data_IF_920850918351
#
_entry.id   IF_920850918351
#
_cell.length_a   1.000
_cell.length_b   1.000
_cell.length_c   1.000
_cell.angle_alpha   90.00
_cell.angle_beta   90.00
_cell.angle_gamma   90.00
#
_symmetry.space_group_name_H-M   'P 1'
#
loop_
_entity.id
_entity.type
_entity.pdbx_description
1 polymer ?
#
# COMPACT_ATOMS: atom_id res chain seq x y z
N UNK A 1 -4.71 15.89 -25.67
CA UNK A 1 -5.98 15.48 -24.70
C UNK A 1 -5.98 14.29 -23.85
N UNK A 2 -6.87 14.33 -22.83
CA UNK A 2 -6.54 12.95 -21.57
C UNK A 2 -6.75 11.92 -22.27
N UNK A 3 -5.85 10.65 -22.10
CA UNK A 3 -6.04 9.44 -22.87
C UNK A 3 -7.65 8.63 -21.77
N UNK A 4 -7.69 9.53 -21.02
CA UNK A 4 -9.28 9.34 -19.98
C UNK A 4 -10.14 9.97 -19.37
N UNK A 5 -11.21 10.41 -19.69
CA UNK A 5 -12.23 11.49 -19.91
C UNK A 5 -12.62 11.10 -18.46
N UNK A 6 -13.22 9.79 -18.31
CA UNK A 6 -14.07 9.58 -16.78
C UNK A 6 -13.15 8.64 -15.71
N UNK A 7 -12.85 9.09 -14.65
CA UNK A 7 -12.39 8.75 -13.55
C UNK A 7 -13.15 8.60 -12.15
N UNK A 8 -13.41 7.56 -12.13
CA UNK A 8 -13.94 6.83 -10.76
C UNK A 8 -12.64 6.32 -9.73
N UNK A 9 -12.98 7.16 -8.37
CA UNK A 9 -11.81 7.16 -7.55
C UNK A 9 -12.65 6.19 -6.20
N UNK A 10 -12.31 5.14 -6.45
CA UNK A 10 -12.44 4.10 -5.55
C UNK A 10 -11.85 3.69 -4.48
N UNK A 11 -12.78 4.17 -3.22
CA UNK A 11 -12.40 4.04 -1.35
C UNK A 11 -13.45 3.49 -0.34
N UNK A 12 -13.27 3.60 0.43
CA UNK A 12 -13.69 2.88 1.31
C UNK A 12 -12.69 1.62 1.43
N UNK A 13 -13.32 0.59 1.81
CA UNK A 13 -12.82 -0.97 1.88
C UNK A 13 -13.57 -1.74 2.87
N UNK A 14 -13.19 -3.36 3.20
CA UNK A 14 -14.03 -4.05 3.88
C UNK A 14 -13.26 -4.45 5.24
N UNK A 15 -11.67 -3.52 5.54
CA UNK A 15 -10.76 -4.07 6.24
C UNK A 15 -10.93 -2.60 7.09
N UNK A 16 -10.61 -2.90 8.30
CA UNK A 16 -10.25 -1.94 9.66
C UNK A 16 -9.76 -0.35 8.86
N UNK A 17 -8.89 -0.03 8.10
CA UNK A 17 -8.31 0.82 7.52
C UNK A 17 -9.44 1.55 6.51
N UNK A 18 -10.80 1.53 6.66
CA UNK A 18 -11.80 2.21 5.87
C UNK A 18 -11.55 3.36 5.97
N UNK A 19 -11.70 3.55 6.80
CA UNK A 19 -12.07 5.34 7.52
C UNK A 19 -10.54 6.22 6.76
N UNK A 20 -9.57 5.63 6.68
CA UNK A 20 -8.33 6.23 6.13
C UNK A 20 -8.43 6.60 5.18
N UNK A 21 -9.02 5.14 3.66
CA UNK A 21 -9.53 4.91 2.30
C UNK A 21 -10.18 5.74 2.35
N UNK A 22 -11.27 6.26 3.28
CA UNK A 22 -11.96 7.49 2.72
C UNK A 22 -11.53 8.72 2.44
N UNK A 23 -10.51 9.06 3.59
CA UNK A 23 -9.81 10.43 3.78
C UNK A 23 -8.76 10.18 2.60
N UNK A 24 -8.59 9.31 2.18
CA UNK A 24 -7.19 9.22 1.20
C UNK A 24 -7.72 8.96 -0.12
N UNK A 25 -9.36 8.91 -0.81
CA UNK A 25 -10.09 8.54 -1.49
C UNK A 25 -10.69 9.71 -1.88
N UNK A 26 -11.15 10.35 -0.77
CA UNK A 26 -11.90 12.01 -0.87
C UNK A 26 -10.67 13.25 -1.53
N UNK A 27 -9.38 12.89 -0.66
CA UNK A 27 -8.02 14.11 -0.64
C UNK A 27 -7.88 14.01 -2.48
N UNK A 28 -7.61 12.16 -3.07
CA UNK A 28 -7.38 11.86 -4.50
C UNK A 28 -7.98 12.59 -5.40
N UNK A 29 -9.38 12.64 -4.75
CA UNK A 29 -10.68 13.21 -5.79
C UNK A 29 -10.53 14.68 -5.81
N UNK A 30 -10.65 15.08 -4.68
CA UNK A 30 -10.36 16.71 -4.76
C UNK A 30 -8.92 17.30 -5.31
N UNK A 31 -7.49 16.39 -5.56
CA UNK A 31 -6.81 16.55 -6.31
C UNK A 31 -6.51 16.45 -8.14
N UNK A 32 -7.08 15.22 -8.07
CA UNK A 32 -7.34 15.44 -9.46
C UNK A 32 -7.60 16.24 -10.57
N UNK A 33 -7.00 17.02 -11.76
CA UNK A 33 -7.21 17.82 -12.99
C UNK A 33 -8.43 18.26 -13.18
N UNK A 34 -9.68 19.52 -12.37
CA UNK A 34 -10.71 19.91 -12.55
C UNK A 34 -10.58 20.05 -14.00
N UNK A 35 -10.06 20.30 -15.15
CA UNK A 35 -9.82 20.94 -16.42
C UNK A 35 -9.70 19.48 -17.32
N UNK A 36 -9.24 18.51 -16.92
CA UNK A 36 -8.91 17.67 -17.88
C UNK A 36 -10.13 16.35 -17.51
N UNK A 37 -10.61 15.95 -16.09
CA UNK A 37 -11.18 14.62 -15.95
C UNK A 37 -12.88 15.10 -14.93
N UNK A 38 -13.68 13.83 -15.53
CA UNK A 38 -14.93 14.23 -15.03
C UNK A 38 -14.12 13.03 -14.12
N UNK A 39 -14.61 13.37 -12.70
CA UNK A 39 -14.19 12.60 -11.28
C UNK A 39 -15.68 12.16 -10.93
N UNK A 40 -15.56 10.70 -10.50
CA UNK A 40 -17.02 10.31 -9.87
C UNK A 40 -16.05 9.14 -8.45
N UNK A 41 -16.97 9.69 -7.24
CA UNK A 41 -16.27 9.30 -6.15
C UNK A 41 -17.50 8.12 -5.80
N UNK A 42 -16.38 6.97 -6.00
CA UNK A 42 -17.58 5.55 -5.63
C UNK A 42 -16.86 5.11 -3.96
N UNK A 43 -17.65 4.95 -3.04
CA UNK A 43 -17.52 4.55 -1.76
C UNK A 43 -17.71 3.02 -2.30
N UNK A 44 -17.48 1.69 -1.78
CA UNK A 44 -17.24 0.70 -1.82
C UNK A 44 -17.13 -0.62 -0.64
N UNK A 45 -17.89 -0.77 0.01
CA UNK A 45 -18.03 -1.54 1.28
C UNK A 45 -19.10 -2.92 1.07
N UNK A 46 -17.93 -3.86 1.87
CA UNK A 46 -19.17 -5.04 1.79
C UNK A 46 -19.94 -5.21 0.74
N UNK A 47 -19.60 -5.42 -0.86
CA UNK A 47 -20.12 -5.51 -2.10
C UNK A 47 -21.52 -4.52 -2.00
N UNK A 48 -21.19 -3.61 -1.09
CA UNK A 48 -22.55 -2.40 -1.39
C UNK A 48 -21.53 -0.92 -2.08
N UNK A 49 -21.77 -0.56 -3.29
CA UNK A 49 -20.98 -0.06 -4.27
C UNK A 49 -21.51 1.20 -4.68
N UNK A 50 -21.52 2.67 -4.14
CA UNK A 50 -22.18 4.20 -4.12
C UNK A 50 -21.81 5.26 -4.78
N UNK A 51 -22.42 5.59 -6.04
CA UNK A 51 -21.74 7.08 -6.31
C UNK A 51 -21.80 7.62 -5.58
N UNK A 52 -20.58 8.32 -4.23
CA UNK A 52 -21.49 9.62 -3.14
C UNK A 52 -21.30 11.02 -3.50
N UNK A 53 -20.18 11.18 -4.78
CA UNK A 53 -20.01 12.70 -5.47
C UNK A 53 -19.37 12.44 -6.51
N UNK A 54 -19.83 13.33 -7.56
CA UNK A 54 -18.94 13.13 -8.68
C UNK A 54 -18.43 15.09 -8.93
N UNK A 55 -17.67 15.41 -9.72
CA UNK A 55 -17.26 16.80 -10.57
C UNK A 55 -17.38 16.35 -12.03
N UNK A 56 -18.19 17.22 -13.10
CA UNK A 56 -17.70 17.26 -14.43
C UNK A 56 -16.32 18.24 -14.56
N UNK A 57 -15.60 18.58 -15.65
CA UNK A 57 -14.42 18.65 -15.93
C UNK A 57 -14.68 20.02 -16.16
N UNK A 58 -13.96 21.23 -15.33
CA UNK A 58 -14.97 23.16 -15.32
C UNK A 58 -15.84 22.97 -14.36
N UNK A 59 -16.59 22.36 -14.09
CA UNK A 59 -17.75 22.41 -12.77
C UNK A 59 -17.49 21.80 -11.27
N UNK A 60 -18.58 22.53 -10.78
CA UNK A 60 -18.21 22.18 -8.96
C UNK A 60 -18.62 20.66 -8.52
N UNK A 61 -18.16 20.47 -7.53
CA UNK A 61 -18.23 18.92 -7.36
C UNK A 61 -19.98 18.95 -6.81
N UNK A 62 -21.18 17.84 -7.29
CA UNK A 62 -21.98 17.65 -6.61
C UNK A 62 -21.62 16.34 -5.68
N UNK A 63 -22.34 16.09 -4.59
CA UNK A 63 -22.68 15.38 -3.64
C UNK A 63 -24.01 14.86 -3.79
N UNK A 64 -24.38 13.33 -3.69
CA UNK A 64 -25.60 12.97 -3.14
C UNK A 64 -25.75 12.59 -2.06
N UNK A 65 -26.87 12.70 -1.12
CA UNK A 65 -27.22 12.78 0.25
C UNK A 65 -27.41 11.17 0.39
N UNK A 66 -27.17 10.52 1.60
CA UNK A 66 -27.21 9.31 2.22
C UNK A 66 -28.85 8.67 1.69
N UNK A 67 -29.22 7.65 1.28
CA UNK A 67 -30.23 6.90 0.84
C UNK A 67 -30.86 7.68 -0.97
N UNK A 68 -29.94 8.00 -1.79
CA UNK A 68 -30.34 8.84 -2.76
C UNK A 68 -29.27 8.68 -3.59
N UNK A 69 -28.28 7.97 -3.14
CA UNK A 69 -27.14 7.67 -3.72
C UNK A 69 -27.09 6.79 -4.61
N UNK A 70 -26.49 6.76 -6.10
CA UNK A 70 -26.92 5.78 -7.19
C UNK A 70 -26.02 4.82 -6.98
N UNK A 71 -26.32 4.06 -7.19
CA UNK A 71 -26.10 2.19 -7.28
C UNK A 71 -24.80 2.10 -8.59
N UNK A 72 -23.31 1.71 -8.26
CA UNK A 72 -22.68 1.14 -9.58
C UNK A 72 -23.50 -0.55 -9.95
N UNK A 73 -23.75 0.04 -11.05
CA UNK A 73 -23.51 -1.53 -11.99
C UNK A 73 -22.23 -2.23 -12.09
N UNK A 74 -22.24 -3.51 -11.44
CA UNK A 74 -20.92 -4.00 -11.44
C UNK A 74 -20.74 -4.96 -12.27
N UNK A 75 -21.61 -4.99 -13.22
CA UNK A 75 -21.89 -6.06 -14.35
C UNK A 75 -20.71 -5.59 -15.67
N UNK A 76 -20.68 -4.16 -15.58
CA UNK A 76 -20.14 -3.20 -16.28
C UNK A 76 -19.21 -2.20 -15.89
N UNK A 77 -19.08 -1.83 -14.79
CA UNK A 77 -18.60 -0.65 -14.15
C UNK A 77 -18.66 0.44 -14.37
N UNK A 78 -19.96 0.62 -14.33
CA UNK A 78 -21.48 1.88 -14.57
C UNK A 78 -22.24 2.81 -13.82
N UNK A 79 -22.80 3.75 -14.03
CA UNK A 79 -23.95 4.16 -12.87
C UNK A 79 -25.12 5.08 -13.75
N UNK A 80 -25.90 4.76 -13.44
CA UNK A 80 -27.39 5.41 -13.92
C UNK A 80 -27.15 7.15 -13.01
N UNK A 81 -27.14 8.75 -13.94
CA UNK A 81 -27.22 9.50 -13.04
C UNK A 81 -28.06 10.42 -13.50
N UNK A 82 -29.71 10.61 -13.41
CA UNK A 82 -30.44 11.29 -14.02
C UNK A 82 -31.29 10.96 -15.23
N UNK A 83 -30.92 9.07 -15.67
CA UNK A 83 -30.95 8.40 -16.61
C UNK A 83 -30.51 8.42 -17.32
N UNK A 84 -29.04 9.61 -17.65
CA UNK A 84 -27.98 9.10 -18.30
C UNK A 84 -26.91 7.57 -17.74
N UNK A 85 -26.57 6.92 -18.64
CA UNK A 85 -25.78 5.22 -18.19
C UNK A 85 -24.37 6.42 -18.31
N UNK A 86 -23.24 6.30 -17.53
CA UNK A 86 -21.97 7.42 -17.50
C UNK A 86 -20.39 5.77 -17.30
N UNK A 87 -20.50 5.34 -17.84
CA UNK A 87 -18.93 4.39 -17.79
C UNK A 87 -17.64 5.37 -17.71
N UNK A 88 -17.28 4.24 -17.16
CA UNK A 88 -16.06 4.79 -16.19
C UNK A 88 -14.59 4.22 -17.17
N UNK A 89 -13.78 5.23 -17.75
CA UNK A 89 -12.36 4.99 -18.85
C UNK A 89 -11.71 4.40 -18.07
N UNK A 90 -11.35 5.27 -16.91
CA UNK A 90 -10.34 4.39 -15.50
C UNK A 90 -10.61 4.49 -13.94
N UNK A 91 -10.09 3.50 -13.38
CA UNK A 91 -10.25 3.57 -11.72
C UNK A 91 -9.10 3.53 -11.28
N UNK A 92 -9.15 4.67 -10.37
CA UNK A 92 -7.95 5.15 -8.97
C UNK A 92 -8.41 4.59 -7.85
N UNK A 93 -8.11 3.64 -7.36
CA UNK A 93 -8.06 2.80 -6.39
C UNK A 93 -7.39 3.85 -5.41
N UNK A 94 -8.13 3.39 -3.94
CA UNK A 94 -8.09 4.10 -2.93
C UNK A 94 -8.55 3.06 -1.69
N UNK A 95 -8.58 2.08 -1.94
CA UNK A 95 -8.74 1.14 -0.89
C UNK A 95 -7.69 0.07 0.06
N UNK A 96 -7.55 0.84 1.26
CA UNK A 96 -6.83 -0.33 2.30
C UNK A 96 -6.82 -1.11 2.26
N UNK A 97 -6.27 -2.22 2.51
CA UNK A 97 -6.54 -3.45 2.79
C UNK A 97 -7.75 -4.21 1.74
N UNK A 98 -8.63 -5.37 2.28
CA UNK A 98 -9.41 -5.65 1.26
C UNK A 98 -10.86 -4.96 0.92
N UNK A 99 -11.19 -4.94 -0.17
CA UNK A 99 -10.41 -6.24 -1.53
C UNK A 99 -9.29 -5.35 -2.49
N UNK A 100 -9.13 -4.16 -2.04
CA UNK A 100 -7.96 -3.27 -2.81
C UNK A 100 -6.78 -3.71 -3.11
N UNK A 101 -6.40 -4.22 -1.85
CA UNK A 101 -4.91 -4.77 -1.53
C UNK A 101 -4.43 -6.26 -1.83
N UNK A 102 -5.74 -7.05 -2.16
CA UNK A 102 -5.93 -8.71 -2.06
C UNK A 102 -5.67 -8.73 -3.24
N UNK A 103 -6.01 -8.26 -4.83
CA UNK A 103 -5.81 -8.42 -6.44
C UNK A 103 -7.25 -8.76 -6.29
N UNK A 104 -8.43 -8.53 -5.48
CA UNK A 104 -9.52 -9.07 -5.90
C UNK A 104 -10.41 -7.57 -6.69
N UNK A 105 -9.81 -6.75 -6.73
CA UNK A 105 -10.94 -5.63 -6.72
C UNK A 105 -10.38 -5.60 -8.69
N UNK A 106 -9.07 -5.04 -8.43
CA UNK A 106 -8.01 -5.57 -9.77
C UNK A 106 -8.67 -6.42 -10.52
N UNK A 107 -8.10 -7.76 -9.97
CA UNK A 107 -8.85 -8.35 -11.19
C UNK A 107 -10.85 -8.49 -11.82
N UNK A 108 -11.47 -7.95 -10.75
CA UNK A 108 -12.77 -7.36 -11.29
C UNK A 108 -12.60 -6.59 -12.43
N UNK A 109 -11.60 -5.38 -11.96
CA UNK A 109 -11.21 -4.31 -13.31
C UNK A 109 -10.92 -4.81 -14.28
N UNK A 110 -9.96 -5.60 -14.26
CA UNK A 110 -8.86 -6.35 -15.23
C UNK A 110 -10.13 -7.11 -16.42
N UNK A 111 -11.05 -8.36 -15.58
CA UNK A 111 -11.75 -8.68 -16.49
C UNK A 111 -13.15 -7.74 -17.21
N UNK A 112 -13.17 -6.57 -16.77
CA UNK A 112 -14.01 -5.71 -17.69
C UNK A 112 -12.95 -4.73 -18.39
N UNK A 113 -11.81 -5.27 -18.96
CA UNK A 113 -11.15 -4.33 -19.02
C UNK A 113 -10.71 -2.92 -18.80
N UNK A 114 -10.90 -2.60 -17.43
CA UNK A 114 -11.01 -0.69 -17.04
C UNK A 114 -9.48 -0.84 -16.79
N UNK A 115 -8.75 -0.33 -17.62
CA UNK A 115 -7.54 0.43 -16.60
C UNK A 115 -7.72 1.11 -15.34
N UNK A 116 -6.38 0.58 -14.23
CA UNK A 116 -6.56 1.11 -12.85
C UNK A 116 -4.99 1.89 -12.64
N UNK A 117 -5.42 2.50 -10.89
CA UNK A 117 -3.88 2.91 -10.85
C UNK A 117 -3.27 2.00 -10.33
N UNK A 118 -3.07 1.39 -9.66
CA UNK A 118 -2.28 0.22 -8.95
C UNK A 118 -1.76 -1.25 -10.07
N UNK A 119 -1.08 -2.01 -9.06
CA UNK A 119 -0.77 -3.43 -9.94
C UNK A 119 -1.82 -4.29 -10.23
N UNK A 120 -1.17 -5.12 -11.32
CA UNK A 120 -1.99 -6.05 -11.31
C UNK A 120 -2.59 -6.90 -10.83
N UNK A 121 -3.61 -7.63 -10.43
CA UNK A 121 -4.18 -8.72 -9.64
C UNK A 121 -3.38 -9.37 -8.75
N UNK A 122 -2.69 -10.11 -10.05
CA UNK A 122 -1.37 -10.84 -9.33
C UNK A 122 0.00 -10.37 -8.88
N UNK A 123 0.10 -9.52 -9.21
CA UNK A 123 1.13 -8.36 -8.26
C UNK A 123 0.62 -7.66 -7.33
N UNK A 124 -0.65 -7.39 -6.90
CA UNK A 124 -1.11 -7.05 -5.89
C UNK A 124 -1.04 -8.01 -5.09
N UNK A 125 -1.65 -9.20 -5.18
CA UNK A 125 -1.55 -10.61 -4.18
C UNK A 125 -0.53 -10.58 -3.81
N UNK A 126 0.59 -10.74 -4.89
CA UNK A 126 1.95 -11.61 -4.23
C UNK A 126 2.68 -10.41 -3.74
N UNK A 127 2.30 -9.18 -3.42
CA UNK A 127 3.04 -7.84 -3.23
C UNK A 127 2.26 -7.75 -1.16
N UNK A 128 0.94 -7.75 -1.14
CA UNK A 128 0.44 -7.82 0.25
C UNK A 128 0.29 -9.19 0.97
N UNK A 129 0.84 -10.29 0.08
CA UNK A 129 1.12 -11.07 1.28
C UNK A 129 2.89 -11.28 1.77
N UNK A 130 3.40 -10.81 2.62
CA UNK A 130 5.07 -10.46 3.08
C UNK A 130 5.77 -11.76 2.90
N UNK A 131 5.03 -12.87 2.92
CA UNK A 131 6.27 -14.33 2.59
C UNK A 131 5.76 -14.73 0.98
N UNK A 132 4.81 -14.39 0.37
CA UNK A 132 5.06 -14.49 -0.88
C UNK A 132 5.47 -13.48 -1.40
N UNK A 133 5.79 -12.06 -0.99
CA UNK A 133 6.33 -11.24 -1.60
C UNK A 133 7.88 -11.42 -1.18
N UNK A 134 8.47 -11.75 -0.61
CA UNK A 134 9.63 -12.09 -0.12
C UNK A 134 10.41 -12.88 -0.31
N UNK A 135 9.61 -14.43 -0.90
CA UNK A 135 9.94 -15.38 -1.64
C UNK A 135 9.80 -15.64 -3.07
N UNK A 136 9.28 -14.36 -3.80
CA UNK A 136 9.57 -13.87 -5.08
C UNK A 136 10.99 -12.97 -5.36
N UNK A 137 11.33 -12.41 -4.18
CA UNK A 137 12.22 -11.37 -4.08
C UNK A 137 13.90 -12.65 -3.31
N UNK A 138 13.49 -13.29 -3.17
CA UNK A 138 14.82 -14.39 -2.77
C UNK A 138 15.84 -14.52 -3.71
N UNK A 139 15.67 -14.35 -5.06
CA UNK A 139 16.60 -14.67 -6.18
C UNK A 139 17.15 -13.12 -6.33
N UNK A 140 16.85 -12.02 -5.36
CA UNK A 140 17.53 -10.94 -5.61
C UNK A 140 18.56 -10.64 -5.10
N UNK A 141 19.76 -10.50 -5.75
CA UNK A 141 21.21 -10.20 -5.21
C UNK A 141 22.09 -9.03 -4.77
N UNK A 142 20.41 -8.22 -5.02
CA UNK A 142 20.91 -6.52 -4.30
C UNK A 142 20.01 -5.89 -3.47
N UNK A 143 19.20 -7.18 -2.56
CA UNK A 143 18.17 -6.26 -1.36
C UNK A 143 18.88 -7.76 -0.71
N UNK A 144 18.99 -7.29 0.83
CA UNK A 144 19.04 -8.25 1.70
C UNK A 144 17.40 -8.41 2.17
N UNK A 145 17.23 -9.70 2.62
CA UNK A 145 15.73 -10.55 3.13
C UNK A 145 15.91 -10.74 4.82
N UNK A 146 15.13 -10.14 5.79
CA UNK A 146 15.11 -11.03 7.04
C UNK A 146 15.22 -12.62 7.02
N UNK A 147 15.81 -13.10 7.54
CA UNK A 147 15.63 -14.88 7.38
C UNK A 147 14.31 -15.21 8.36
N UNK A 148 13.47 -15.97 7.94
CA UNK A 148 12.39 -16.31 8.49
C UNK A 148 11.94 -17.79 8.30
N UNK A 149 11.03 -17.89 8.69
CA UNK A 149 10.19 -19.00 8.81
C UNK A 149 8.71 -18.62 9.04
N UNK A 150 8.09 -19.83 8.32
CA UNK A 150 6.44 -19.65 7.46
C UNK A 150 5.38 -20.51 8.44
N UNK A 151 4.44 -20.06 8.91
CA UNK A 151 3.55 -21.13 10.00
C UNK A 151 2.06 -21.04 9.11
N UNK A 152 1.03 -22.09 9.35
CA UNK A 152 -0.42 -22.10 9.09
C UNK A 152 -0.67 -22.19 10.18
N UNK A 153 -1.99 -22.15 10.38
CA UNK A 153 -2.69 -22.54 10.86
C UNK A 153 -3.35 -23.87 10.83
N UNK A 154 -3.31 -24.68 12.31
CA UNK A 154 -3.71 -25.76 12.25
C UNK A 154 -2.43 -27.09 12.04
N UNK A 155 -0.73 -26.12 12.19
CA UNK A 155 0.44 -26.87 12.31
C UNK A 155 0.81 -26.44 13.65
N UNK A 156 1.43 -27.47 14.17
CA UNK A 156 1.98 -27.27 15.44
C UNK A 156 3.22 -26.30 15.79
N UNK A 157 2.56 -25.48 16.69
CA UNK A 157 2.75 -24.33 17.07
C UNK A 157 4.67 -24.58 18.15
N UNK A 158 3.96 -25.40 19.14
CA UNK A 158 5.09 -25.69 19.73
C UNK A 158 6.48 -26.56 19.35
N UNK A 159 6.13 -27.02 17.94
CA UNK A 159 7.32 -27.75 17.12
C UNK A 159 7.76 -26.57 16.47
N UNK A 160 7.08 -25.92 15.70
CA UNK A 160 7.67 -24.92 15.09
C UNK A 160 8.43 -23.85 15.91
N UNK A 161 8.09 -23.46 17.33
CA UNK A 161 8.62 -22.37 17.84
C UNK A 161 9.99 -22.79 18.16
N UNK A 162 10.08 -23.92 18.61
CA UNK A 162 11.60 -24.38 18.76
C UNK A 162 12.38 -24.52 18.06
N UNK A 163 11.93 -24.72 16.46
CA UNK A 163 12.90 -25.07 15.45
C UNK A 163 13.31 -23.66 14.80
N UNK A 164 12.10 -22.20 14.95
CA UNK A 164 12.36 -21.18 14.78
C UNK A 164 12.93 -20.61 15.29
N UNK A 165 13.17 -20.58 16.59
CA UNK A 165 14.22 -20.33 17.53
C UNK A 165 15.81 -20.51 17.40
N UNK A 166 15.53 -21.84 17.38
CA UNK A 166 16.96 -22.73 16.69
C UNK A 166 18.18 -22.24 15.35
N UNK A 167 16.81 -22.01 14.28
CA UNK A 167 17.21 -21.23 13.63
C UNK A 167 17.95 -20.16 12.84
N UNK A 168 16.72 -18.82 13.78
CA UNK A 168 16.64 -17.39 13.61
C UNK A 168 17.22 -16.67 14.20
N UNK A 169 17.25 -17.40 15.80
CA UNK A 169 17.82 -16.28 16.94
C UNK A 169 16.93 -15.72 17.63
N UNK A 170 17.28 -15.15 18.39
CA UNK A 170 16.33 -13.56 19.66
C UNK A 170 16.73 -12.55 19.38
N UNK A 171 16.32 -11.39 19.28
CA UNK A 171 14.76 -11.15 18.81
C UNK A 171 14.36 -11.71 17.62
N UNK A 172 12.84 -12.19 17.82
CA UNK A 172 12.23 -12.28 16.49
C UNK A 172 10.61 -11.22 16.05
N UNK A 173 10.58 -11.08 15.31
CA UNK A 173 9.28 -10.29 14.55
C UNK A 173 8.45 -11.58 14.32
N UNK A 174 7.46 -11.63 14.99
CA UNK A 174 6.13 -12.27 14.59
C UNK A 174 4.91 -11.14 13.74
N UNK A 175 5.08 -12.00 12.19
CA UNK A 175 3.63 -11.02 11.70
C UNK A 175 2.80 -12.13 10.97
N UNK A 176 0.96 -11.62 11.03
CA UNK A 176 0.48 -12.02 9.81
C UNK A 176 1.04 -12.05 8.63
N UNK A 177 0.74 -12.93 7.22
CA UNK A 177 1.52 -12.46 6.50
C UNK A 177 0.99 -11.46 5.35
N UNK A 178 -0.40 -11.42 5.74
CA UNK A 178 -1.48 -10.48 4.83
C UNK A 178 -2.22 -9.26 6.10
N UNK A 179 -1.55 -8.70 6.51
CA UNK A 179 -2.13 -7.57 7.57
C UNK A 179 -1.80 -6.27 7.26
N UNK A 180 -2.52 -5.33 7.30
CA UNK A 180 -2.36 -4.19 7.53
C UNK A 180 -2.17 -2.91 8.66
N UNK A 181 -1.35 -1.83 8.26
CA UNK A 181 -1.76 -0.83 10.38
C UNK A 181 -0.53 -2.12 11.33
N UNK A 182 0.12 -2.94 10.81
CA UNK A 182 1.08 -3.29 11.90
C UNK A 182 -0.31 -4.36 13.26
N UNK A 183 -1.40 -4.52 12.32
CA UNK A 183 -2.08 -5.40 13.61
C UNK A 183 -1.52 -6.98 13.52
N UNK A 184 -1.82 -7.53 14.70
CA UNK A 184 -1.01 -8.95 14.88
C UNK A 184 0.45 -9.01 14.67
N UNK A 185 1.15 -8.07 14.61
CA UNK A 185 2.94 -7.97 14.76
C UNK A 185 3.15 -7.98 16.79
N UNK A 186 4.41 -8.52 17.17
CA UNK A 186 4.65 -8.99 17.96
C UNK A 186 6.37 -9.41 18.19
N UNK A 187 6.88 -8.49 18.67
CA UNK A 187 8.27 -8.61 19.02
C UNK A 187 8.50 -9.29 19.84
N UNK A 188 9.34 -10.45 20.10
CA UNK A 188 9.48 -11.59 20.81
C UNK A 188 10.81 -11.63 21.25
N UNK A 189 11.24 -11.67 22.41
CA UNK A 189 12.79 -11.61 23.41
C UNK A 189 13.08 -13.11 23.71
N UNK A 190 11.82 -13.72 24.48
CA UNK A 190 12.19 -15.14 24.92
C UNK A 190 11.66 -16.14 24.27
N UNK A 191 12.49 -17.06 24.11
CA UNK A 191 11.61 -18.19 23.74
C UNK A 191 10.62 -18.76 23.79
N UNK A 192 9.79 -18.91 25.01
CA UNK A 192 8.78 -18.89 25.59
C UNK A 192 7.64 -18.23 25.23
N UNK A 193 7.51 -17.25 24.97
CA UNK A 193 6.78 -16.22 24.33
C UNK A 193 6.02 -16.23 22.70
N UNK A 194 7.01 -17.23 22.26
CA UNK A 194 6.86 -16.78 20.74
C UNK A 194 5.72 -17.88 20.46
N UNK A 195 5.01 -19.45 21.06
CA UNK A 195 4.30 -19.71 20.51
C UNK A 195 2.73 -18.67 21.07
N UNK A 196 2.51 -18.20 22.07
CA UNK A 196 1.64 -17.15 22.06
C UNK A 196 1.41 -15.69 21.17
N UNK A 197 2.68 -15.85 20.79
CA UNK A 197 3.03 -14.39 19.83
C UNK A 197 2.25 -15.08 18.43
N UNK A 198 2.41 -16.19 18.08
CA UNK A 198 2.31 -17.21 16.63
C UNK A 198 0.58 -16.91 16.63
N UNK A 199 0.10 -17.53 17.76
CA UNK A 199 -1.30 -17.34 18.29
C UNK A 199 -1.84 -16.31 18.17
N UNK A 200 -1.46 -15.24 18.77
CA UNK A 200 -1.83 -13.75 18.23
C UNK A 200 -2.10 -13.42 16.64
N UNK A 201 -1.11 -13.47 16.05
CA UNK A 201 -0.59 -13.18 14.83
C UNK A 201 -2.04 -13.97 14.10
N UNK A 202 -2.83 -15.51 13.93
CA UNK A 202 -3.21 -15.90 13.72
C UNK A 202 -4.58 -15.20 14.30
N UNK A 203 -4.89 -14.69 14.76
CA UNK A 203 -6.07 -13.59 14.72
C UNK A 203 -6.71 -12.62 13.86
N UNK A 204 -4.91 -12.72 13.08
CA UNK A 204 -5.77 -11.40 11.76
C UNK A 204 -5.36 -12.29 10.48
N UNK A 205 -5.18 -14.09 10.60
CA UNK A 205 -4.99 -13.98 9.31
C UNK A 205 -4.77 -15.89 9.13
N UNK A 206 -4.60 -16.73 8.54
CA UNK A 206 -4.51 -18.18 8.63
C UNK A 206 -3.00 -18.39 8.42
N UNK A 207 -2.00 -17.66 8.31
CA UNK A 207 -0.70 -17.76 8.01
C UNK A 207 0.56 -16.57 8.66
N UNK A 208 1.24 -16.99 9.10
CA UNK A 208 1.88 -15.92 10.11
C UNK A 208 3.71 -16.26 9.90
N UNK A 209 4.63 -15.32 9.87
CA UNK A 209 6.16 -15.25 8.86
C UNK A 209 6.46 -14.48 10.52
N UNK A 210 7.48 -15.62 11.19
CA UNK A 210 8.23 -15.49 11.83
C UNK A 210 9.58 -14.88 11.51
N UNK A 211 10.72 -13.86 11.69
CA UNK A 211 11.19 -13.14 11.35
C UNK A 211 12.84 -12.94 12.10
N UNK A 212 14.25 -12.62 11.86
CA UNK A 212 14.90 -12.29 13.05
C UNK A 212 14.99 -10.78 12.89
N UNK A 213 15.27 -10.15 14.18
CA UNK A 213 14.98 -8.79 14.53
C UNK A 213 16.09 -8.51 13.57
N UNK A 214 16.16 -7.50 12.51
CA UNK A 214 17.22 -6.71 11.87
C UNK A 214 17.58 -5.51 12.90
N UNK A 215 19.32 -5.15 13.26
CA UNK A 215 19.64 -4.26 13.74
C UNK A 215 19.44 -3.00 13.16
N UNK A 216 18.56 -1.93 13.84
CA UNK A 216 18.33 -0.92 12.92
C UNK A 216 19.03 0.27 13.07
N UNK A 217 19.36 1.16 12.35
CA UNK A 217 20.39 2.11 12.16
C UNK A 217 19.30 3.09 11.45
N UNK A 218 18.62 3.13 10.60
CA UNK A 218 17.60 3.92 9.71
C UNK A 218 16.36 2.97 9.33
N UNK A 219 15.08 3.66 9.70
CA UNK A 219 14.13 2.98 9.16
C UNK A 219 13.45 4.03 8.07
N UNK A 220 13.64 3.23 6.86
CA UNK A 220 13.05 4.45 5.82
C UNK A 220 12.54 3.80 4.39
N UNK A 221 11.91 4.96 4.08
CA UNK A 221 10.73 4.45 3.01
C UNK A 221 10.95 5.32 1.97
N UNK A 222 10.71 4.66 1.00
CA UNK A 222 10.60 5.19 -0.38
C UNK A 222 9.60 4.51 -1.89
N UNK A 223 8.68 6.00 -2.07
CA UNK A 223 7.93 5.60 -3.28
C UNK A 223 8.18 5.76 -4.67
N UNK A 224 7.77 4.87 -5.31
CA UNK A 224 8.23 4.90 -6.82
C UNK A 224 7.07 4.25 -7.82
N UNK A 225 7.20 5.12 -8.77
CA UNK A 225 5.80 5.07 -9.87
C UNK A 225 7.07 4.90 -11.33
N UNK A 226 5.68 4.83 -11.95
CA UNK A 226 6.36 5.00 -13.80
C UNK A 226 5.90 6.57 -13.81
N UNK A 227 6.65 7.31 -14.92
CA UNK A 227 6.59 8.56 -15.06
C UNK A 227 6.42 8.86 -16.87
N UNK A 228 5.98 8.10 -17.11
CA UNK A 228 5.54 7.75 -18.39
C UNK A 228 6.82 7.23 -19.25
N UNK A 229 8.34 7.67 -18.80
CA UNK A 229 9.61 7.71 -19.27
C UNK A 229 10.30 6.32 -18.83
N UNK A 230 10.40 6.43 -17.77
CA UNK A 230 11.16 5.69 -16.68
C UNK A 230 10.41 4.98 -15.29
N UNK A 231 11.07 4.17 -14.32
CA UNK A 231 10.57 4.19 -13.03
C UNK A 231 11.31 5.07 -12.55
N UNK A 232 10.62 5.87 -11.47
CA UNK A 232 11.47 7.19 -10.87
C UNK A 232 10.84 6.70 -9.44
N UNK A 233 11.86 7.52 -8.36
CA UNK A 233 12.00 7.28 -7.13
C UNK A 233 11.75 8.69 -6.54
N UNK A 234 10.62 9.12 -5.49
CA UNK A 234 10.22 9.46 -4.73
C UNK A 234 11.29 10.54 -4.14
N UNK A 235 11.49 11.26 -3.38
CA UNK A 235 12.79 11.74 -1.91
C UNK A 235 12.38 10.44 -1.27
N UNK A 236 13.56 9.88 -0.12
CA UNK A 236 13.46 9.10 0.87
C UNK A 236 13.00 9.95 2.21
N UNK A 237 12.22 9.16 2.56
CA UNK A 237 11.52 9.56 4.18
C UNK A 237 11.98 8.56 5.14
N UNK A 238 12.73 9.10 6.37
CA UNK A 238 13.22 8.30 7.68
C UNK A 238 11.97 8.59 8.44
N UNK A 239 11.54 7.27 9.11
CA UNK A 239 10.92 7.29 10.02
C UNK A 239 11.54 7.31 11.45
N UNK A 240 11.57 7.85 12.56
CA UNK A 240 12.41 8.08 13.72
C UNK A 240 11.09 8.03 14.43
N UNK A 241 11.02 6.51 15.35
CA UNK A 241 9.88 6.01 16.47
C UNK A 241 10.69 6.10 17.42
N UNK A 242 9.88 6.63 19.06
CA UNK A 242 10.38 6.66 20.09
C UNK A 242 10.29 5.09 20.81
N UNK A 243 9.15 4.28 19.79
CA UNK A 243 9.21 2.73 20.22
C UNK A 243 10.05 2.14 19.90
N UNK A 244 11.15 2.25 19.42
CA UNK A 244 12.26 1.43 18.71
C UNK A 244 11.88 0.60 17.02
N UNK A 245 10.39 1.11 16.60
CA UNK A 245 10.01 0.54 15.78
C UNK A 245 8.42 1.32 15.33
N UNK A 246 8.59 0.83 14.00
CA UNK A 246 7.09 1.91 13.51
C UNK A 246 5.79 0.74 13.50
N UNK A 247 5.74 0.73 14.85
CA UNK A 247 4.25 -0.08 14.90
C UNK A 247 3.08 0.69 14.92
N UNK A 248 1.47 0.14 15.38
CA UNK A 248 0.78 0.94 15.65
C UNK A 248 0.79 2.49 16.03
N UNK A 249 1.10 2.85 17.21
CA UNK A 249 1.43 3.50 17.84
C UNK A 249 2.16 4.68 17.56
N UNK A 250 2.94 4.16 16.95
CA UNK A 250 3.87 5.16 15.97
C UNK A 250 3.20 5.49 14.96
N UNK A 251 2.27 4.44 14.11
CA UNK A 251 1.70 5.52 12.93
C UNK A 251 0.67 6.11 12.80
N UNK A 252 -0.31 6.27 14.29
CA UNK A 252 -1.47 6.92 14.24
C UNK A 252 -1.53 7.99 15.82
N UNK A 253 -0.66 7.70 16.79
CA UNK A 253 -0.45 8.29 17.98
C UNK A 253 0.47 9.21 18.40
N UNK A 254 1.18 9.75 17.49
CA UNK A 254 2.47 10.63 17.06
C UNK A 254 3.44 10.29 17.70
N UNK A 255 4.22 9.06 18.04
CA UNK A 255 5.01 8.53 18.97
C UNK A 255 6.49 8.24 17.61
N UNK A 256 5.82 9.01 16.24
CA UNK A 256 6.87 9.04 15.37
C UNK A 256 7.07 9.98 14.26
N UNK A 257 8.53 10.42 14.11
CA UNK A 257 8.71 11.88 13.57
C UNK A 257 8.94 11.46 12.20
N UNK A 258 8.44 12.04 11.09
CA UNK A 258 8.71 11.32 9.65
C UNK A 258 9.71 12.81 9.15
N UNK A 259 11.04 12.62 8.82
CA UNK A 259 12.18 13.17 7.86
C UNK A 259 11.89 13.14 6.69
N UNK A 260 11.25 14.00 6.11
CA UNK A 260 11.07 14.23 4.31
C UNK A 260 11.97 15.89 3.86
N UNK A 261 12.78 15.53 3.25
CA UNK A 261 14.30 14.10 2.72
C UNK A 261 14.48 13.65 4.13
N UNK A 262 14.93 12.65 4.31
CA UNK A 262 15.57 11.61 5.19
C UNK A 262 16.78 12.63 5.30
N UNK A 263 17.31 13.02 6.42
CA UNK A 263 18.53 13.37 6.60
C UNK A 263 19.72 12.20 6.82
N UNK A 264 19.84 11.49 5.50
CA UNK A 264 20.89 10.32 5.62
C UNK A 264 22.24 10.96 4.30
N UNK A 265 22.98 9.63 4.31
CA UNK A 265 24.53 10.32 3.33
C UNK A 265 23.77 10.06 1.95
N UNK A 266 24.15 10.82 1.06
CA UNK A 266 23.78 10.57 -0.06
C UNK A 266 23.90 9.23 -0.67
N UNK A 267 24.56 8.63 -0.46
CA UNK A 267 24.88 7.29 -0.70
C UNK A 267 24.03 6.26 -0.50
N UNK A 268 23.34 6.42 0.53
CA UNK A 268 22.36 5.69 1.33
C UNK A 268 21.13 6.13 0.53
N UNK A 269 20.80 7.56 0.46
CA UNK A 269 19.74 7.49 -0.36
C UNK A 269 19.49 6.67 -1.61
N UNK A 270 20.69 7.27 -2.26
CA UNK A 270 20.50 6.73 -4.21
C UNK A 270 20.68 5.18 -4.20
N UNK A 271 21.15 4.60 -3.20
CA UNK A 271 21.36 2.83 -2.82
C UNK A 271 19.72 2.69 -2.64
N UNK A 272 18.65 3.40 -1.45
CA UNK A 272 17.58 3.11 -1.33
C UNK A 272 16.91 3.10 -2.95
N UNK A 273 16.54 4.31 -3.36
CA UNK A 273 16.13 4.75 -4.66
C UNK A 273 16.45 3.83 -5.49
N UNK A 274 17.84 3.12 -5.66
CA UNK A 274 17.75 2.02 -7.05
C UNK A 274 17.51 0.69 -6.60
N UNK A 275 17.66 0.38 -5.10
CA UNK A 275 16.97 -0.81 -4.76
C UNK A 275 15.25 -0.28 -4.88
N UNK A 276 14.39 0.25 -4.58
CA UNK A 276 13.22 0.34 -4.82
C UNK A 276 12.51 0.39 -6.33
N UNK A 277 13.36 1.11 -7.65
CA UNK A 277 13.50 0.90 -8.78
C UNK A 277 13.37 -0.53 -9.44
N UNK A 278 14.12 -1.05 -8.66
CA UNK A 278 15.25 -2.63 -9.30
C UNK A 278 14.07 -3.37 -9.21
N UNK A 279 13.23 -3.63 -7.18
CA UNK A 279 12.28 -4.40 -6.85
C UNK A 279 11.01 -3.70 -7.77
N UNK A 280 10.72 -3.01 -8.00
CA UNK A 280 9.30 -1.98 -8.68
C UNK A 280 9.28 -3.18 -10.05
N UNK A 281 10.53 -2.84 -10.63
CA UNK A 281 10.56 -3.83 -12.21
C UNK A 281 10.59 -5.26 -11.74
N UNK A 282 11.62 -5.83 -10.94
CA UNK A 282 11.54 -7.04 -10.40
C UNK A 282 9.79 -7.68 -9.94
N UNK A 283 9.21 -6.79 -9.48
CA UNK A 283 7.57 -7.67 -9.28
C UNK A 283 6.77 -7.34 -10.45
N UNK A 284 6.85 -6.47 -11.23
CA UNK A 284 6.24 -6.06 -12.42
C UNK A 284 5.04 -5.05 -11.96
N UNK A 285 5.74 -3.91 -10.70
CA UNK A 285 4.89 -3.34 -10.51
C UNK A 285 4.39 -2.28 -11.03
N UNK A 286 3.33 -1.71 -11.19
CA UNK A 286 2.61 -0.62 -12.25
C UNK A 286 2.01 0.24 -11.14
N UNK A 287 1.87 1.96 -11.77
CA UNK A 287 0.96 2.90 -10.55
C UNK A 287 2.29 3.19 -9.96
N UNK A 288 1.77 3.62 -8.44
CA UNK A 288 2.53 3.84 -7.46
C UNK A 288 2.49 3.26 -6.53
N UNK A 289 4.06 2.74 -5.38
CA UNK A 289 3.95 1.81 -4.73
C UNK A 289 5.11 2.59 -3.80
N UNK A 290 4.62 2.12 -2.97
CA UNK A 290 5.51 2.24 -1.49
C UNK A 290 6.48 1.24 -0.73
N UNK A 291 8.03 2.05 -0.63
CA UNK A 291 8.63 0.58 -0.34
C UNK A 291 9.39 0.62 1.15
N UNK A 292 9.06 -0.18 2.04
CA UNK A 292 9.46 0.29 3.43
C UNK A 292 11.26 -0.64 3.45
N UNK A 293 11.91 -0.07 4.53
CA UNK A 293 13.13 -0.78 4.70
C UNK A 293 13.65 -0.71 5.67
N UNK A 294 15.03 -1.07 6.54
CA UNK A 294 16.05 -1.12 7.29
C UNK A 294 17.28 -1.55 7.04
N UNK A 295 17.83 0.22 7.11
CA UNK A 295 19.29 -0.22 7.04
C UNK A 295 19.83 -0.39 8.42
N UNK A 296 20.67 -1.56 8.04
CA UNK A 296 21.70 -1.86 9.36
C UNK A 296 23.36 -1.93 8.89
N UNK A 297 24.14 -2.16 9.84
CA UNK A 297 25.25 -2.22 9.42
C UNK A 297 26.28 -2.70 8.37
N UNK A 298 25.21 -4.22 8.14
CA UNK A 298 25.74 -5.04 7.03
C UNK A 298 25.09 -4.77 5.76
N UNK A 299 24.21 -4.28 5.86
CA UNK A 299 23.01 -3.54 4.27
C UNK A 299 21.73 -3.21 4.25
N UNK A 300 21.40 -2.90 3.18
CA UNK A 300 19.87 -2.61 3.11
C UNK A 300 18.84 -3.67 3.18
N UNK A 301 17.91 -3.79 3.86
CA UNK A 301 16.81 -4.74 4.10
C UNK A 301 15.46 -4.69 4.06
N UNK A 302 14.77 -5.24 3.00
CA UNK A 302 13.61 -4.67 2.29
C UNK A 302 12.26 -5.49 3.53
N UNK A 303 11.61 -4.50 3.86
CA UNK A 303 10.87 -5.28 4.64
C UNK A 303 9.33 -5.68 4.26
N UNK A 304 8.44 -4.52 3.28
CA UNK A 304 7.49 -4.57 2.73
C UNK A 304 6.92 -3.68 1.64
N UNK A 305 6.02 -3.75 0.32
CA UNK A 305 5.69 -2.70 -0.59
C UNK A 305 3.98 -2.74 -0.26
N UNK A 306 3.76 -1.54 0.20
CA UNK A 306 2.89 -0.75 0.22
C UNK A 306 2.43 -0.57 -1.60
N UNK A 307 1.12 -1.42 -2.06
CA UNK A 307 0.90 -1.37 -3.43
C UNK A 307 -0.38 -0.08 -3.60
N UNK A 308 -1.56 0.56 -2.51
CA UNK A 308 -1.71 1.49 -2.61
C UNK A 308 -1.33 2.44 -1.33
N UNK A 309 -0.33 2.63 -1.14
CA UNK A 309 -0.04 3.89 -0.41
C UNK A 309 -1.13 4.76 0.27
N UNK A 310 -0.87 5.69 1.24
CA UNK A 310 -1.94 6.23 1.99
C UNK A 310 -1.92 7.34 1.10
N UNK A 311 -2.61 8.39 0.84
CA UNK A 311 -2.98 9.44 -0.08
C UNK A 311 -3.47 10.89 0.90
N UNK A 312 -3.53 10.82 2.30
CA UNK A 312 -4.45 12.09 3.02
C UNK A 312 -3.02 13.15 2.75
N UNK A 313 -3.29 14.41 3.52
CA UNK A 313 -2.50 15.74 3.34
C UNK A 313 -0.93 15.25 3.87
N UNK A 314 -1.28 14.43 5.26
CA UNK A 314 -0.44 14.06 6.16
C UNK A 314 0.38 12.60 5.51
N UNK A 315 0.06 12.15 4.81
CA UNK A 315 0.77 11.13 3.81
C UNK A 315 2.11 10.90 4.01
N UNK A 316 2.89 9.74 4.15
CA UNK A 316 3.92 9.98 3.45
C UNK A 316 4.42 10.51 2.22
N UNK A 317 3.72 9.73 1.26
CA UNK A 317 3.67 9.90 -0.09
C UNK A 317 3.01 11.27 -0.87
N UNK A 318 2.28 12.07 -0.52
CA UNK A 318 2.20 13.45 -0.50
C UNK A 318 3.01 14.29 0.10
N UNK A 319 4.17 13.67 1.39
CA UNK A 319 5.37 14.42 1.61
C UNK A 319 6.36 14.45 0.69
N UNK A 320 6.74 13.65 0.22
CA UNK A 320 7.75 12.87 -0.92
C UNK A 320 7.48 13.93 -1.91
N UNK A 321 5.97 13.33 -2.51
CA UNK A 321 5.66 14.48 -3.54
C UNK A 321 5.75 15.70 -3.50
N UNK A 322 6.06 16.43 -2.82
CA UNK A 322 5.97 18.02 -2.28
C UNK A 322 8.01 18.12 -2.39
N UNK A 323 8.49 17.07 -1.38
CA UNK A 323 9.86 17.51 -1.39
C UNK A 323 10.69 17.27 -2.37
N UNK A 324 9.80 16.43 -3.09
CA UNK A 324 10.40 16.47 -4.52
C UNK A 324 10.23 17.99 -5.86
N UNK A 325 9.74 18.48 -5.53
CA UNK A 325 8.75 20.05 -5.90
C UNK A 325 8.05 19.57 -6.90
N UNK A 326 7.03 18.60 -6.79
CA UNK A 326 6.25 18.00 -8.05
C UNK A 326 4.83 18.73 -7.30
N UNK A 327 3.62 19.22 -8.14
CA UNK A 327 2.70 19.32 -8.11
C UNK A 327 1.95 17.68 -7.81
N UNK A 328 0.70 17.88 -6.76
CA UNK A 328 -0.11 16.54 -6.69
C UNK A 328 -1.17 16.24 -7.71
N UNK A 329 -1.27 17.69 -8.47
CA UNK A 329 -2.42 17.03 -9.15
C UNK A 329 -1.33 16.67 -10.42
N UNK A 330 0.05 17.39 -10.68
CA UNK A 330 0.34 16.92 -12.07
C UNK A 330 1.15 15.51 -11.72
N UNK A 331 1.35 14.99 -10.54
CA UNK A 331 1.29 13.31 -10.42
C UNK A 331 0.82 12.80 -10.27
N UNK A 332 -0.79 13.15 -10.02
CA UNK A 332 -2.19 12.04 -10.04
C UNK A 332 -1.78 11.88 -11.37
N UNK A 333 -2.27 13.10 -12.61
CA UNK A 333 -2.29 12.88 -13.68
C UNK A 333 -1.10 12.16 -14.22
N UNK A 334 0.42 12.20 -13.98
CA UNK A 334 1.08 11.42 -14.63
C UNK A 334 0.50 9.80 -14.04
N UNK A 335 0.09 9.39 -12.76
CA UNK A 335 0.12 7.93 -12.67
C UNK A 335 -1.96 7.55 -13.41
N UNK A 336 -2.37 8.84 -13.73
CA UNK A 336 -3.39 8.21 -14.74
C UNK A 336 -3.22 8.19 -15.57
N UNK A 337 -2.43 9.02 -16.69
CA UNK A 337 -1.88 8.76 -17.95
C UNK A 337 -0.87 7.76 -18.12
N UNK A 338 -0.35 7.27 -17.21
CA UNK A 338 0.47 6.50 -17.83
C UNK A 338 0.37 5.08 -16.91
N UNK A 339 -1.10 4.63 -16.46
CA UNK A 339 -1.37 3.28 -15.73
C UNK A 339 -2.07 2.14 -16.73
#
# INVERSE_FOLDING_TARGET
MAKYQSVAVIYGSDSSEWEVACRSGEFTASRIDEFQYDVYEIFARFGKWKLVAMRKANSMRQTFPEGAQPEVDKSDFSVMVLGEKIKFDFAYIMQHGAPGETGLLQGYLEMLGIPHSSCSAFVTTVAFDKYSCKSYLRTADYVKLAPDAFIREGDDVEAFSKKAVEKLGLPLFVKPTSAGSSFGISKVYNPEDLPAAIRYAFTEGPTVIVESAIPCEHELTCAVYFDGKDVSALPVIEILSDTGWFDYDAKYNGFSREVCPAEIPDSLRDQIQSISKRIYRHLGCKGLVRMDYISAPDGIYFLEVNIIPGMTNASLVPKMVRAAGIGITDFLTTIIENS
#
